data_IF_967107143759
#
_entry.id   IF_967107143759
#
_cell.length_a   1.000
_cell.length_b   1.000
_cell.length_c   1.000
_cell.angle_alpha   90.00
_cell.angle_beta   90.00
_cell.angle_gamma   90.00
#
_symmetry.space_group_name_H-M   'P 1'
#
loop_
_entity.id
_entity.type
_entity.pdbx_description
1 polymer ?
#
# COMPACT_ATOMS: atom_id res chain seq x y z
N UNK A 1 9.76 0.83 -5.53
CA UNK A 1 10.81 1.67 -5.77
C UNK A 1 11.19 2.83 -5.37
N UNK A 2 11.96 3.51 -5.26
CA UNK A 2 12.51 4.63 -4.23
C UNK A 2 13.95 5.10 -5.05
N UNK A 3 14.26 6.58 -5.09
CA UNK A 3 15.58 7.10 -5.92
C UNK A 3 15.16 8.45 -6.31
N UNK A 4 15.23 8.75 -7.96
CA UNK A 4 15.23 9.36 -8.73
C UNK A 4 14.49 9.09 -9.56
N UNK A 5 12.95 8.91 -9.24
CA UNK A 5 11.51 8.46 -9.48
C UNK A 5 11.65 9.35 -11.22
N UNK A 6 11.74 9.31 -12.09
CA UNK A 6 11.35 10.31 -13.66
C UNK A 6 9.89 9.90 -13.80
N UNK A 7 9.48 9.97 -15.20
CA UNK A 7 8.55 9.66 -15.68
C UNK A 7 8.41 8.24 -15.79
N UNK A 8 8.84 7.90 -16.81
CA UNK A 8 9.55 6.09 -17.73
C UNK A 8 9.53 5.25 -15.69
N UNK A 9 10.25 5.82 -15.31
CA UNK A 9 10.06 4.59 -13.99
C UNK A 9 8.55 4.84 -13.12
N UNK A 10 7.98 6.33 -13.27
CA UNK A 10 5.92 5.63 -13.20
C UNK A 10 5.76 4.91 -13.92
N UNK A 11 5.78 4.93 -14.86
CA UNK A 11 5.32 3.72 -15.66
C UNK A 11 5.74 2.10 -15.65
N UNK A 12 6.72 2.25 -15.22
CA UNK A 12 7.03 0.53 -14.75
C UNK A 12 6.39 0.37 -13.40
N UNK A 13 6.08 1.41 -12.63
CA UNK A 13 5.35 0.92 -11.11
C UNK A 13 4.35 1.04 -11.51
N UNK A 14 3.41 1.06 -12.66
CA UNK A 14 2.23 0.57 -12.65
C UNK A 14 2.18 -0.61 -13.83
N UNK A 15 3.49 -0.94 -14.15
CA UNK A 15 3.77 -2.77 -14.41
C UNK A 15 3.90 -3.65 -13.30
N UNK A 16 4.38 -2.99 -12.40
CA UNK A 16 4.67 -4.13 -11.27
C UNK A 16 3.85 -3.74 -10.73
N UNK A 17 2.90 -2.92 -10.80
CA UNK A 17 1.73 -3.32 -9.62
C UNK A 17 0.34 -4.04 -10.31
N UNK A 18 0.26 -3.94 -11.84
CA UNK A 18 -0.16 -4.90 -12.57
C UNK A 18 0.30 -6.37 -12.63
N UNK A 19 1.06 -6.56 -12.55
CA UNK A 19 2.25 -7.98 -11.83
C UNK A 19 1.52 -8.41 -10.80
N UNK A 20 1.99 -7.31 -9.58
CA UNK A 20 1.46 -7.86 -8.16
C UNK A 20 -0.30 -8.04 -8.31
N UNK A 21 -0.96 -8.23 -8.97
CA UNK A 21 -2.33 -8.65 -8.45
C UNK A 21 -2.36 -10.09 -8.69
N UNK A 22 -1.19 -10.81 -9.12
CA UNK A 22 -0.82 -12.19 -9.80
C UNK A 22 -1.10 -13.06 -8.70
N UNK A 23 -0.38 -11.72 -6.94
CA UNK A 23 -0.25 -12.48 -6.08
C UNK A 23 -1.72 -11.96 -4.87
N UNK A 24 -2.85 -11.49 -5.23
CA UNK A 24 -4.30 -10.71 -4.93
C UNK A 24 -4.78 -10.01 -5.55
N UNK A 25 -6.26 -10.35 -5.88
CA UNK A 25 -6.93 -9.61 -6.92
C UNK A 25 -8.22 -8.87 -5.58
N UNK A 26 -8.62 -8.77 -4.63
CA UNK A 26 -9.37 -8.02 -3.59
C UNK A 26 -9.68 -7.01 -3.16
N UNK A 27 -8.52 -6.20 -3.05
CA UNK A 27 -7.55 -4.89 -3.14
C UNK A 27 -6.11 -3.95 -3.25
N UNK A 28 -6.23 -3.48 -3.65
CA UNK A 28 -5.08 -2.65 -4.48
C UNK A 28 -4.66 -1.54 -3.63
N UNK A 29 -3.35 -1.59 -3.11
CA UNK A 29 -3.04 0.14 -2.56
C UNK A 29 -1.84 0.76 -2.70
N UNK A 30 -1.32 1.99 -3.04
CA UNK A 30 0.31 2.23 -2.83
C UNK A 30 0.48 3.61 -2.12
N UNK A 31 1.63 3.87 -1.72
CA UNK A 31 2.40 4.75 -0.97
C UNK A 31 3.06 5.35 -1.58
N UNK A 32 2.65 6.91 -2.09
CA UNK A 32 3.96 7.65 -2.46
C UNK A 32 4.32 8.76 -1.28
N UNK A 33 6.17 8.82 -1.42
CA UNK A 33 6.53 10.33 -0.53
C UNK A 33 7.16 11.03 -1.29
N UNK A 34 6.90 12.21 -0.50
CA UNK A 34 8.08 13.17 -1.46
C UNK A 34 9.22 13.35 -1.18
N UNK A 35 10.54 14.46 -1.72
CA UNK A 35 11.04 14.65 -1.33
C UNK A 35 11.35 14.98 -0.04
N UNK A 36 10.21 15.74 0.15
CA UNK A 36 10.47 16.60 1.56
C UNK A 36 9.98 15.70 2.56
N UNK A 37 9.77 13.99 2.62
CA UNK A 37 9.03 13.21 3.57
C UNK A 37 7.56 12.70 3.55
N UNK A 38 6.66 13.85 3.02
CA UNK A 38 5.54 14.01 3.19
C UNK A 38 4.96 12.50 2.54
N UNK A 39 4.34 10.93 3.36
CA UNK A 39 3.63 10.53 2.64
C UNK A 39 1.87 10.85 2.30
N UNK A 40 1.52 9.86 0.90
CA UNK A 40 0.58 10.11 0.90
C UNK A 40 0.03 8.16 0.46
N UNK A 41 -0.97 7.50 1.11
CA UNK A 41 -1.38 6.39 0.86
C UNK A 41 -3.20 6.55 -0.18
N UNK A 42 -2.85 5.82 -1.03
CA UNK A 42 -4.43 5.25 -1.58
C UNK A 42 -4.37 4.00 -1.52
N UNK A 43 -5.95 3.60 -1.82
CA UNK A 43 -6.16 2.11 -1.42
C UNK A 43 -7.65 2.03 -1.82
N UNK A 44 -8.02 0.88 -2.54
CA UNK A 44 -9.21 0.73 -3.19
C UNK A 44 -9.44 -0.94 -3.39
N UNK A 45 -10.63 -1.40 -2.90
CA UNK A 45 -11.44 -2.70 -3.56
C UNK A 45 -11.03 -2.97 -5.01
N UNK A 46 -10.46 -4.48 -5.27
CA UNK A 46 -10.37 -5.38 -6.95
C UNK A 46 -9.11 -4.92 -7.18
N UNK A 47 -8.77 -4.75 -8.39
CA UNK A 47 -7.60 -4.95 -9.13
C UNK A 47 -6.74 -3.34 -9.42
N UNK A 48 -5.90 -3.28 -9.78
CA UNK A 48 -4.72 -2.43 -9.84
C UNK A 48 -5.62 -1.58 -11.33
N UNK A 49 -6.12 -1.56 -11.80
CA UNK A 49 -6.79 -0.78 -13.23
C UNK A 49 -7.89 0.04 -12.24
N UNK A 50 -8.59 -0.15 -11.17
CA UNK A 50 -9.43 0.58 -10.32
C UNK A 50 -8.93 1.11 -9.65
N UNK A 51 -7.68 1.52 -9.06
CA UNK A 51 -7.04 2.69 -8.94
C UNK A 51 -6.14 3.35 -9.60
N UNK A 52 -5.75 2.61 -10.60
CA UNK A 52 -4.81 3.73 -11.19
C UNK A 52 -5.48 4.91 -12.32
N UNK A 53 -6.47 3.94 -12.49
CA UNK A 53 -7.88 5.01 -13.52
C UNK A 53 -8.27 6.66 -12.64
N UNK A 54 -7.82 6.32 -11.24
CA UNK A 54 -8.75 7.37 -10.26
C UNK A 54 -8.20 8.58 -11.05
N UNK A 55 -8.66 9.98 -10.58
CA UNK A 55 -7.89 11.24 -10.82
C UNK A 55 -7.09 11.32 -9.68
N UNK A 56 -7.64 10.65 -8.44
CA UNK A 56 -6.65 10.59 -6.94
C UNK A 56 -5.62 10.18 -7.47
N UNK A 57 -5.72 9.44 -7.88
CA UNK A 57 -4.22 8.51 -8.48
C UNK A 57 -3.15 9.06 -9.27
N UNK A 58 -3.58 9.96 -10.27
CA UNK A 58 -2.99 10.79 -11.69
C UNK A 58 -2.79 11.56 -10.64
N UNK A 59 -3.55 12.26 -9.75
CA UNK A 59 -2.65 14.07 -8.68
C UNK A 59 -2.17 13.74 -7.93
N UNK A 60 -2.64 12.63 -7.19
CA UNK A 60 -1.77 12.66 -6.06
C UNK A 60 -0.70 11.95 -6.09
N UNK A 61 -0.65 10.50 -7.18
CA UNK A 61 0.47 9.97 -7.23
C UNK A 61 1.55 9.97 -8.32
N UNK A 62 1.01 9.57 -9.74
CA UNK A 62 1.40 9.77 -10.93
C UNK A 62 1.96 11.30 -10.95
N UNK A 63 1.20 12.57 -11.03
CA UNK A 63 1.84 13.58 -10.93
C UNK A 63 2.85 14.19 -10.39
N UNK A 64 2.31 14.13 -8.85
CA UNK A 64 3.17 14.76 -7.61
C UNK A 64 4.51 14.30 -7.59
N UNK A 65 5.20 15.17 -7.14
CA UNK A 65 6.73 14.74 -6.36
C UNK A 65 6.61 13.53 -5.93
N UNK A 66 7.65 12.62 -5.81
CA UNK A 66 8.17 11.43 -5.70
C UNK A 66 9.16 10.65 -5.83
N UNK A 67 9.92 10.43 -4.17
CA UNK A 67 11.08 9.65 -4.31
C UNK A 67 11.12 8.04 -3.50
N UNK A 68 9.93 7.90 -3.70
CA UNK A 68 9.55 6.60 -2.96
C UNK A 68 7.76 6.29 -3.43
N UNK A 69 8.01 4.74 -3.95
CA UNK A 69 6.47 4.41 -4.21
C UNK A 69 6.76 2.92 -3.89
N UNK A 70 5.74 2.66 -2.71
CA UNK A 70 5.43 1.40 -2.57
C UNK A 70 4.04 0.92 -2.90
N UNK A 71 3.76 -0.38 -3.18
CA UNK A 71 2.32 -0.65 -3.72
C UNK A 71 2.36 -1.94 -3.62
N UNK A 72 1.16 -2.53 -3.53
CA UNK A 72 0.63 -3.77 -2.80
C UNK A 72 -0.83 -4.29 -3.34
N UNK A 73 -0.84 -5.50 -3.67
CA UNK A 73 -1.94 -6.15 -4.03
C UNK A 73 -2.38 -7.14 -2.94
N UNK A 74 -3.70 -7.39 -2.55
CA UNK A 74 -3.80 -8.33 -1.22
C UNK A 74 -4.74 -9.12 -1.95
N UNK A 75 -4.30 -10.33 -1.65
CA UNK A 75 -5.32 -12.16 -1.29
C UNK A 75 -5.25 -11.99 0.30
N UNK A 76 -7.12 -11.93 0.24
CA UNK A 76 -7.52 -12.29 1.69
C UNK A 76 -7.28 -13.14 2.45
N UNK A 77 -6.59 -13.59 3.52
CA UNK A 77 -6.48 -14.52 4.60
C UNK A 77 -7.18 -14.50 5.87
N UNK A 78 -7.25 -13.17 6.24
CA UNK A 78 -8.30 -12.63 7.49
C UNK A 78 -8.61 -11.40 7.02
N UNK A 79 -10.04 -10.85 7.49
CA UNK A 79 -10.98 -9.90 7.31
C UNK A 79 -11.68 -10.09 6.32
N UNK A 80 -12.77 -8.44 6.04
CA UNK A 80 -13.21 -9.05 5.13
C UNK A 80 -12.72 -8.16 3.91
N UNK A 81 -12.93 -8.28 2.38
CA UNK A 81 -12.72 -7.61 1.46
C UNK A 81 -13.64 -6.11 1.35
N UNK A 82 -12.90 -4.91 1.69
CA UNK A 82 -13.18 -3.34 1.87
C UNK A 82 -12.12 -2.78 2.11
N UNK A 83 -12.13 -1.68 1.32
CA UNK A 83 -11.16 -0.28 2.04
C UNK A 83 -10.03 -0.21 2.95
N UNK A 84 -11.25 -0.44 4.51
CA UNK A 84 -10.45 -0.37 5.29
C UNK A 84 -9.37 -1.38 5.84
N UNK A 85 -9.59 -2.81 5.34
CA UNK A 85 -8.62 -4.00 5.45
C UNK A 85 -7.88 -3.79 3.91
N UNK A 86 -7.89 -3.15 3.26
CA UNK A 86 -6.95 -3.01 2.23
C UNK A 86 -5.59 -2.06 2.77
N UNK A 87 -4.10 -2.86 2.17
CA UNK A 87 -2.82 -2.41 2.52
C UNK A 87 -2.89 -0.56 1.99
N UNK A 88 -2.04 0.21 2.16
CA UNK A 88 -1.51 0.06 2.94
C UNK A 88 -2.29 0.74 4.69
N UNK A 89 -1.39 0.10 5.27
CA UNK A 89 -2.03 0.32 6.66
C UNK A 89 -0.93 1.74 7.49
N UNK A 90 -1.42 2.61 8.47
CA UNK A 90 -0.92 3.30 8.45
C UNK A 90 -1.56 3.60 10.20
N UNK A 91 -0.28 3.72 10.68
CA UNK A 91 -0.59 4.03 12.24
C UNK A 91 0.63 5.14 13.12
N UNK A 92 0.45 6.05 13.48
CA UNK A 92 1.36 7.37 14.00
C UNK A 92 2.24 7.63 13.12
N UNK A 93 3.22 7.19 13.29
CA UNK A 93 4.78 7.56 12.07
C UNK A 93 5.10 6.69 11.08
N UNK A 94 4.06 5.25 10.98
CA UNK A 94 4.38 4.55 10.58
C UNK A 94 3.10 3.80 8.90
N UNK A 95 3.69 3.69 8.16
CA UNK A 95 2.49 3.38 6.87
C UNK A 95 3.93 2.69 5.80
N UNK A 96 2.75 1.36 6.00
CA UNK A 96 3.37 0.33 5.44
C UNK A 96 2.46 -1.06 4.85
N UNK A 97 3.22 -1.79 4.39
CA UNK A 97 2.23 -3.15 3.76
C UNK A 97 3.12 -4.31 3.98
N UNK A 98 1.99 -5.66 3.81
CA UNK A 98 2.24 -6.91 4.49
C UNK A 98 1.86 -8.05 3.41
N UNK A 99 3.19 -8.80 3.14
CA UNK A 99 2.82 -9.67 2.62
C UNK A 99 3.41 -10.88 3.31
N UNK A 100 2.25 -11.64 3.57
CA UNK A 100 2.91 -12.49 4.33
C UNK A 100 1.12 -13.02 5.46
N UNK A 101 1.20 -13.43 6.28
CA UNK A 101 0.31 -14.46 7.13
C UNK A 101 0.54 -14.26 8.36
N UNK A 102 0.53 -13.45 9.83
CA UNK A 102 0.96 -14.12 11.05
C UNK A 102 0.21 -15.08 11.78
N UNK A 103 0.57 -16.23 12.01
CA UNK A 103 0.36 -17.19 13.11
C UNK A 103 0.86 -16.40 14.08
N UNK A 104 -0.25 -17.13 15.09
CA UNK A 104 -0.14 -16.62 16.82
C UNK A 104 -0.87 -15.30 17.16
N UNK A 105 -1.09 -14.05 16.03
CA UNK A 105 -1.50 -13.14 15.99
C UNK A 105 -2.84 -12.85 17.38
N UNK A 106 -3.33 -13.68 17.44
CA UNK A 106 -4.39 -13.58 18.63
C UNK A 106 -4.22 -13.75 19.86
N UNK A 107 -2.43 -14.13 20.36
CA UNK A 107 -1.58 -13.67 21.25
C UNK A 107 -1.13 -12.68 21.34
N UNK A 108 -1.05 -11.35 20.34
CA UNK A 108 -0.77 -10.10 20.91
C UNK A 108 -1.51 -9.16 21.44
N UNK A 109 -1.03 -8.01 22.10
CA UNK A 109 -2.22 -6.78 22.77
C UNK A 109 -3.52 -6.84 21.47
N UNK A 110 -4.47 -6.20 22.10
CA UNK A 110 -5.53 -5.84 21.40
C UNK A 110 -5.78 -6.63 20.35
N UNK A 111 -5.53 -7.82 19.81
CA UNK A 111 -5.57 -8.59 18.62
C UNK A 111 -7.09 -8.24 18.33
N UNK A 112 -8.25 -8.05 19.56
CA UNK A 112 -9.72 -8.26 19.07
C UNK A 112 -10.31 -6.66 17.98
N UNK A 113 -9.11 -5.88 17.92
CA UNK A 113 -9.20 -4.16 17.77
C UNK A 113 -9.43 -3.93 16.13
N UNK A 114 -8.77 -5.10 16.15
CA UNK A 114 -8.44 -5.59 14.32
C UNK A 114 -9.25 -6.58 13.32
N UNK A 115 -9.51 -6.09 12.33
CA UNK A 115 -9.93 -7.14 11.25
C UNK A 115 -9.12 -8.06 10.71
N UNK A 116 -7.62 -7.64 10.53
CA UNK A 116 -6.35 -8.10 9.75
C UNK A 116 -5.38 -8.03 10.79
N UNK A 117 -4.51 -9.10 10.83
CA UNK A 117 -3.19 -9.12 11.22
C UNK A 117 -2.30 -8.41 10.95
N UNK A 118 -2.13 -7.71 9.50
CA UNK A 118 -0.91 -6.98 9.26
C UNK A 118 -1.28 -5.53 9.89
N UNK A 119 -2.78 -5.10 9.73
CA UNK A 119 -3.55 -3.83 10.75
C UNK A 119 -2.76 -3.64 12.30
N UNK A 120 -3.07 -4.98 13.01
CA UNK A 120 -2.70 -5.48 14.31
C UNK A 120 -1.19 -4.90 14.13
N UNK A 121 -0.16 -5.77 12.82
CA UNK A 121 1.43 -5.77 12.98
C UNK A 121 1.98 -4.32 12.96
N UNK A 122 0.87 -3.42 11.98
CA UNK A 122 1.59 -1.71 11.96
C UNK A 122 1.27 -1.11 13.13
N UNK A 123 0.28 -1.35 13.76
CA UNK A 123 -0.16 -0.61 15.03
C UNK A 123 1.01 -1.21 16.03
N UNK A 124 0.98 -2.55 16.18
CA UNK A 124 2.37 -2.83 17.43
C UNK A 124 3.88 -2.31 16.80
N UNK A 125 3.95 -2.26 15.77
CA UNK A 125 5.35 -1.28 15.42
C UNK A 125 5.60 0.04 15.32
N UNK A 126 4.34 1.06 15.21
CA UNK A 126 4.22 2.17 16.07
C UNK A 126 3.78 2.48 17.25
N UNK A 127 3.68 1.65 17.77
CA UNK A 127 3.34 1.86 19.32
C UNK A 127 4.45 1.19 20.25
N UNK A 128 5.10 0.20 19.93
CA UNK A 128 6.03 -0.32 20.87
C UNK A 128 7.37 -0.53 19.75
N UNK A 129 7.77 -0.06 18.88
CA UNK A 129 8.67 -0.12 17.79
C UNK A 129 8.83 -1.88 17.17
N UNK A 130 9.45 -1.45 16.07
CA UNK A 130 10.16 -2.88 15.49
C UNK A 130 10.52 -3.31 16.38
N UNK A 131 11.39 -3.15 17.14
CA UNK A 131 12.49 -4.22 18.12
C UNK A 131 11.75 -4.49 19.34
N UNK A 132 10.92 -4.14 19.55
CA UNK A 132 9.69 -4.49 20.80
C UNK A 132 8.70 -5.54 20.13
N UNK A 133 8.60 -5.58 18.52
CA UNK A 133 7.51 -6.27 17.95
C UNK A 133 7.89 -7.76 17.19
N UNK A 134 8.78 -7.34 16.33
CA UNK A 134 9.12 -8.99 15.67
C UNK A 134 9.73 -10.33 16.43
N UNK A 135 10.34 -9.82 17.64
CA UNK A 135 10.81 -10.67 18.55
C UNK A 135 9.15 -11.67 19.52
N UNK A 136 7.99 -10.87 19.10
CA UNK A 136 6.75 -11.48 19.39
C UNK A 136 6.11 -12.43 18.00
N UNK A 137 6.69 -12.34 16.94
CA UNK A 137 6.15 -12.95 15.89
C UNK A 137 6.34 -14.43 16.01
N UNK A 138 5.52 -15.05 16.00
CA UNK A 138 6.22 -16.87 15.89
C UNK A 138 6.83 -17.03 14.61
N UNK A 139 7.49 -17.26 14.69
CA UNK A 139 8.76 -17.84 13.51
C UNK A 139 8.47 -18.84 12.44
N UNK A 140 7.44 -18.81 12.67
CA UNK A 140 6.71 -19.75 12.12
C UNK A 140 5.29 -19.37 10.97
N UNK A 141 4.91 -18.10 11.61
CA UNK A 141 4.42 -17.00 10.35
C UNK A 141 5.26 -17.05 9.52
N UNK A 142 4.69 -15.42 8.54
CA UNK A 142 5.02 -15.61 7.61
C UNK A 142 4.92 -14.12 7.36
N UNK A 143 5.79 -13.21 7.19
CA UNK A 143 5.84 -11.80 6.71
C UNK A 143 7.32 -11.24 5.92
N UNK A 144 6.80 -10.67 4.75
CA UNK A 144 7.88 -9.40 4.06
C UNK A 144 6.94 -8.40 4.06
N UNK A 145 7.97 -7.09 4.70
CA UNK A 145 7.11 -5.75 5.76
C UNK A 145 7.52 -4.52 4.30
N UNK A 146 7.19 -3.91 4.02
CA UNK A 146 7.75 -2.40 3.47
C UNK A 146 6.88 -1.47 3.89
N UNK A 147 7.80 -0.25 4.85
CA UNK A 147 6.88 0.40 5.16
C UNK A 147 8.21 2.35 5.25
N UNK A 148 7.36 3.40 5.19
CA UNK A 148 7.64 4.32 5.56
C UNK A 148 7.46 4.84 7.05
N UNK A 149 8.90 5.24 7.61
CA UNK A 149 8.78 6.20 9.15
C UNK A 149 8.93 7.56 8.53
N UNK A 150 7.73 8.36 8.99
CA UNK A 150 7.88 9.87 8.76
C UNK A 150 8.69 10.59 9.31
N UNK A 151 8.98 9.87 11.04
CA UNK A 151 10.17 10.10 12.14
C UNK A 151 11.04 10.21 11.81
N UNK A 152 11.92 8.99 11.49
CA UNK A 152 12.88 8.83 11.31
C UNK A 152 13.47 9.03 9.83
N UNK A 153 12.04 9.37 8.41
CA UNK A 153 12.53 9.68 7.14
C UNK A 153 12.83 8.36 6.79
N UNK A 154 12.82 7.22 7.25
CA UNK A 154 13.29 6.28 6.64
C UNK A 154 12.09 5.23 5.61
N UNK A 155 12.62 4.60 4.61
CA UNK A 155 12.02 3.39 3.97
C UNK A 155 12.64 2.28 4.10
N UNK A 156 11.91 1.26 4.87
CA UNK A 156 12.44 -0.04 6.01
C UNK A 156 11.90 -1.33 4.96
N UNK A 157 12.83 -2.08 5.22
CA UNK A 157 12.30 -3.47 4.29
C UNK A 157 12.77 -4.26 5.56
N UNK A 158 12.17 -5.63 5.89
CA UNK A 158 12.28 -7.01 6.96
C UNK A 158 11.44 -7.75 5.96
N UNK A 159 12.04 -9.78 6.14
CA UNK A 159 11.23 -10.03 5.90
C UNK A 159 11.69 -11.75 6.24
N UNK A 160 11.11 -12.99 7.06
CA UNK A 160 11.47 -13.88 7.44
C UNK A 160 11.89 -15.01 5.91
N UNK A 161 11.98 -16.54 6.53
CA UNK A 161 12.29 -17.56 5.73
C UNK A 161 11.43 -17.37 4.58
N UNK A 162 9.98 -17.13 5.20
CA UNK A 162 8.19 -17.76 4.76
C UNK A 162 8.04 -17.22 3.70
N UNK A 163 8.47 -15.69 3.30
CA UNK A 163 8.05 -15.08 2.18
C UNK A 163 9.70 -14.43 1.06
N UNK A 164 9.47 -14.53 -0.24
CA UNK A 164 10.42 -13.61 -1.00
C UNK A 164 10.05 -12.05 -1.44
N UNK A 165 11.23 -11.73 -0.67
CA UNK A 165 11.50 -10.13 -1.59
C UNK A 165 12.87 -10.02 -2.34
N UNK A 166 12.92 -8.88 -3.33
CA UNK A 166 14.23 -9.17 -4.06
C UNK A 166 14.03 -7.77 -4.51
N UNK A 167 15.47 -7.32 -4.87
CA UNK A 167 16.08 -5.97 -5.59
C UNK A 167 16.55 -6.03 -6.51
N UNK A 168 16.75 -4.75 -7.79
CA UNK A 168 17.49 -4.14 -8.44
C UNK A 168 17.34 -2.64 -8.30
N UNK A 169 18.34 -2.54 -9.07
CA UNK A 169 19.08 -1.07 -9.72
C UNK A 169 19.08 -1.09 -10.96
N UNK A 170 18.59 0.71 -11.24
CA UNK A 170 18.72 1.36 -12.58
C UNK A 170 20.41 1.05 -13.00
N UNK A 171 20.90 0.91 -13.97
CA UNK A 171 22.49 0.98 -14.58
C UNK A 171 23.32 2.11 -13.71
N UNK A 172 22.87 3.50 -13.86
CA UNK A 172 23.82 4.75 -13.06
C UNK A 172 23.18 4.41 -11.61
N UNK A 173 22.69 3.23 -10.63
CA UNK A 173 22.60 3.00 -9.33
C UNK A 173 21.59 4.20 -8.64
N UNK A 174 20.51 4.98 -9.61
CA UNK A 174 20.04 6.14 -9.12
C UNK A 174 18.64 5.56 -8.32
N UNK A 175 17.70 4.46 -9.20
CA UNK A 175 16.82 3.68 -8.60
C UNK A 175 16.74 2.65 -8.32
N UNK A 176 16.62 2.85 -7.45
CA UNK A 176 15.98 0.83 -6.26
C UNK A 176 14.42 0.71 -6.73
N UNK A 177 14.24 -0.69 -7.66
CA UNK A 177 13.26 -1.26 -7.39
C UNK A 177 13.09 -2.64 -7.08
N UNK A 178 11.87 -3.06 -6.16
CA UNK A 178 11.88 -4.25 -5.40
C UNK A 178 10.26 -4.82 -5.82
N UNK A 179 10.70 -6.31 -5.79
CA UNK A 179 9.44 -6.81 -6.13
C UNK A 179 9.45 -8.27 -4.82
N UNK A 180 8.05 -9.44 -4.85
CA UNK A 180 8.21 -10.67 -4.37
C UNK A 180 9.48 -11.80 -4.68
N UNK A 181 8.94 -11.34 -6.47
CA UNK A 181 9.97 -11.88 -6.87
C UNK A 181 10.50 -11.61 -8.13
N UNK A 182 11.80 -12.03 -8.74
CA UNK A 182 12.80 -11.61 -9.30
C UNK A 182 12.58 -11.51 -10.61
N UNK A 183 11.55 -12.62 -11.09
CA UNK A 183 10.85 -12.23 -12.40
C UNK A 183 10.50 -11.21 -13.20
N UNK A 184 9.69 -10.69 -12.42
CA UNK A 184 9.05 -9.40 -12.31
C UNK A 184 9.66 -7.98 -12.77
N UNK A 185 11.30 -8.26 -12.45
CA UNK A 185 11.96 -7.12 -13.14
C UNK A 185 12.28 -7.31 -14.64
N UNK A 186 11.59 -8.62 -15.11
CA UNK A 186 11.50 -8.76 -16.52
C UNK A 186 10.63 -7.39 -16.88
N UNK A 187 9.53 -7.10 -16.42
CA UNK A 187 8.90 -5.93 -17.05
C UNK A 187 9.76 -4.34 -16.82
N UNK A 188 10.56 -4.39 -15.89
CA UNK A 188 11.67 -3.23 -15.58
C UNK A 188 12.62 -2.91 -16.79
N UNK A 189 13.23 -4.26 -16.94
CA UNK A 189 14.10 -4.55 -17.96
C UNK A 189 13.94 -4.12 -19.39
N UNK A 190 12.18 -4.12 -19.99
CA UNK A 190 11.48 -3.41 -20.98
C UNK A 190 11.98 -1.91 -21.29
N UNK A 191 11.68 -1.25 -19.80
CA UNK A 191 11.87 0.55 -20.74
C UNK A 191 13.51 0.91 -19.32
N UNK A 192 13.88 0.14 -19.18
CA UNK A 192 15.08 0.77 -18.27
C UNK A 192 16.20 -0.48 -18.35
N UNK A 193 17.74 0.26 -18.70
CA UNK A 193 18.70 -0.98 -18.49
C UNK A 193 18.88 -1.21 -17.06
N UNK A 194 19.15 -2.29 -16.57
CA UNK A 194 19.52 -2.76 -14.93
C UNK A 194 20.81 -2.52 -14.75
N UNK A 195 21.02 -2.44 -13.58
CA UNK A 195 22.85 -2.78 -12.69
C UNK A 195 23.43 -4.25 -13.39
N UNK A 196 24.94 -4.24 -13.72
CA UNK A 196 25.76 -4.88 -14.58
C UNK A 196 25.99 -6.46 -13.39
N UNK A 197 25.42 -6.20 -12.33
CA UNK A 197 25.53 -7.25 -10.97
C UNK A 197 26.48 -6.96 -10.19
N UNK A 198 25.97 -7.65 -8.89
CA UNK A 198 26.99 -7.55 -8.07
C UNK A 198 28.62 -8.45 -8.20
N UNK A 199 29.38 -8.53 -7.29
CA UNK A 199 30.53 -8.93 -7.96
C UNK A 199 30.84 -10.38 -8.38
N UNK A 200 29.71 -11.33 -8.12
CA UNK A 200 29.33 -12.76 -8.38
C UNK A 200 28.07 -12.76 -9.92
N UNK A 201 27.87 -11.69 -9.98
CA UNK A 201 26.82 -11.22 -11.47
C UNK A 201 25.62 -11.30 -11.14
N UNK A 202 24.95 -11.13 -9.55
CA UNK A 202 23.70 -11.16 -9.84
C UNK A 202 23.40 -10.16 -9.86
N UNK A 203 21.97 -9.61 -10.57
CA UNK A 203 21.63 -8.63 -11.38
C UNK A 203 20.29 -8.13 -9.88
N UNK A 204 19.55 -9.51 -9.32
CA UNK A 204 18.63 -9.49 -8.83
C UNK A 204 18.69 -9.97 -7.32
N UNK A 205 19.57 -8.70 -6.56
CA UNK A 205 19.39 -9.67 -5.15
C UNK A 205 18.60 -9.48 -3.95
N UNK A 206 18.27 -11.13 -3.34
CA UNK A 206 17.18 -11.30 -2.03
C UNK A 206 17.65 -10.73 -1.59
N UNK A 207 16.46 -9.71 -0.69
CA UNK A 207 16.82 -9.25 0.65
C UNK A 207 16.92 -10.47 1.66
N UNK A 208 17.78 -10.09 2.61
CA UNK A 208 18.56 -11.16 3.95
C UNK A 208 17.36 -11.64 4.54
N UNK A 209 17.10 -12.95 5.02
CA UNK A 209 16.24 -13.25 5.83
C UNK A 209 16.59 -12.49 7.48
N UNK A 210 15.38 -12.03 8.39
CA UNK A 210 15.72 -11.68 9.88
C UNK A 210 16.65 -10.48 9.78
N UNK A 211 17.23 -9.61 8.97
CA UNK A 211 17.52 -8.78 9.04
C UNK A 211 16.76 -7.20 8.43
N UNK A 212 16.82 -6.62 9.31
CA UNK A 212 16.06 -4.86 9.32
C UNK A 212 17.21 -4.62 8.46
N UNK A 213 16.28 -3.44 7.04
CA UNK A 213 17.35 -2.29 6.30
C UNK A 213 16.61 -1.12 6.27
N UNK A 214 17.52 -0.20 6.61
CA UNK A 214 16.52 0.97 7.01
C UNK A 214 17.34 1.76 5.86
N UNK A 215 16.69 3.22 4.84
CA UNK A 215 17.50 3.79 4.14
C UNK A 215 16.38 5.04 4.40
N UNK A 216 17.59 5.78 4.11
CA UNK A 216 17.59 7.46 4.09
C UNK A 216 17.58 7.54 2.55
N UNK A 217 16.28 8.21 1.86
CA UNK A 217 16.13 8.70 0.24
C UNK A 217 16.36 9.89 0.31
N UNK A 218 17.35 10.02 -0.53
CA UNK A 218 17.51 11.84 -0.86
C UNK A 218 17.47 11.59 -2.05
N UNK A 219 16.72 11.79 -3.01
CA UNK A 219 16.18 11.98 -4.46
C UNK A 219 17.46 12.87 -5.26
N UNK A 220 18.01 13.85 -4.83
CA UNK A 220 18.69 14.92 -5.68
C UNK A 220 20.07 14.29 -5.60
N UNK A 221 20.43 13.19 -4.49
CA UNK A 221 21.97 12.43 -4.75
C UNK A 221 22.93 13.77 -4.62
N UNK A 222 22.87 14.88 -4.18
CA UNK A 222 23.62 15.97 -4.00
C UNK A 222 25.10 15.17 -3.38
N UNK A 223 26.16 15.40 -3.88
CA UNK A 223 27.67 15.47 -2.46
C UNK A 223 27.63 16.59 -1.22
N UNK A 224 27.48 15.53 -0.06
CA UNK A 224 28.06 13.96 -0.01
C UNK A 224 26.87 13.27 -0.07
N UNK A 225 25.34 13.45 -0.18
CA UNK A 225 24.49 12.85 0.09
C UNK A 225 23.75 11.20 -1.21
N UNK A 226 24.73 10.35 -0.97
CA UNK A 226 23.67 9.71 -2.11
C UNK A 226 22.77 9.14 -1.71
N UNK A 227 21.81 8.80 -3.19
CA UNK A 227 20.36 8.66 -3.06
C UNK A 227 20.05 8.07 -2.05
N UNK A 228 20.71 6.79 -1.84
CA UNK A 228 20.39 6.10 -1.36
C UNK A 228 21.78 5.48 0.36
N UNK A 229 21.05 6.29 1.29
CA UNK A 229 22.20 5.83 2.73
C UNK A 229 21.78 4.85 3.15
N UNK A 230 22.29 3.69 3.46
CA UNK A 230 21.58 2.84 4.70
C UNK A 230 22.29 3.18 6.05
N UNK A 231 21.34 3.71 7.34
CA UNK A 231 20.91 4.16 8.30
C UNK A 231 21.33 2.91 9.34
N UNK A 232 20.32 1.88 9.37
CA UNK A 232 20.12 1.01 9.92
C UNK A 232 20.52 -0.46 9.38
N UNK A 233 21.31 -1.72 9.37
CA UNK A 233 21.34 -2.90 9.13
C UNK A 233 21.21 -3.82 10.89
N UNK A 234 20.45 -4.19 11.08
CA UNK A 234 20.28 -5.19 12.10
C UNK A 234 19.34 -6.34 12.10
N UNK A 235 20.21 -7.62 12.89
CA UNK A 235 19.48 -8.78 12.94
C UNK A 235 18.11 -8.77 13.85
N UNK A 236 16.76 -8.76 13.23
CA UNK A 236 15.83 -9.12 13.72
C UNK A 236 14.76 -10.39 13.42
N UNK A 237 14.95 -11.42 14.15
CA UNK A 237 14.08 -12.52 13.73
C UNK A 237 12.79 -12.39 14.80
N UNK A 238 11.81 -13.66 14.40
CA UNK A 238 10.63 -13.66 15.03
C UNK A 238 11.08 -15.23 15.87
N UNK A 239 10.50 -15.29 17.44
CA UNK A 239 10.99 -16.20 18.41
C UNK A 239 10.06 -17.73 17.95
N UNK A 240 10.62 -19.11 17.95
CA UNK A 240 9.34 -19.96 18.84
C UNK A 240 9.26 -19.68 20.36
N UNK A 241 7.91 -18.69 20.21
CA UNK A 241 6.87 -18.68 21.73
C UNK A 241 5.90 -20.03 21.79
N UNK A 242 6.23 -20.83 22.31
CA UNK A 242 4.71 -21.96 22.41
C UNK A 242 4.00 -21.63 23.43
N UNK A 243 2.72 -20.93 22.87
CA UNK A 243 2.20 -19.65 24.01
C UNK A 243 1.54 -20.23 25.50
N UNK A 244 2.69 -20.21 26.50
CA UNK A 244 2.52 -20.31 27.88
C UNK A 244 1.50 -18.86 28.00
N UNK A 245 0.60 -18.93 27.53
CA UNK A 245 -0.77 -17.80 27.68
C UNK A 245 -0.81 -18.36 29.29
N UNK A 246 -0.42 -17.26 30.04
CA UNK A 246 -0.16 -17.07 31.53
C UNK A 246 -1.79 -17.27 32.18
N UNK A 247 -2.46 -18.10 32.68
CA UNK A 247 -3.48 -17.96 32.88
C UNK A 247 -3.34 -18.18 34.54
N UNK A 248 -3.60 -16.50 34.94
CA UNK A 248 -3.67 -16.61 36.42
C UNK A 248 -5.40 -17.64 36.64
N UNK A 249 -4.97 -18.93 37.11
CA UNK A 249 -6.31 -19.34 37.65
C UNK A 249 -6.75 -18.72 38.70
N UNK A 250 -7.67 -18.15 38.56
CA UNK A 250 -8.17 -17.50 39.79
C UNK A 250 -9.48 -18.93 40.59
N UNK A 251 -8.38 -18.85 41.56
CA UNK A 251 -8.97 -20.79 42.07
C UNK A 251 -10.26 -20.74 42.63
N UNK A 252 -10.91 -21.75 41.70
CA UNK A 252 -12.13 -22.37 41.99
C UNK A 252 -12.35 -23.18 42.77
N UNK A 253 -12.45 -23.49 44.44
CA UNK A 253 -12.22 -24.53 45.48
C UNK A 253 -12.91 -25.54 45.06
N UNK A 254 -12.27 -26.70 45.33
CA UNK A 254 -12.63 -28.10 45.27
C UNK A 254 -13.63 -28.63 44.88
N UNK A 255 -14.20 -29.35 44.02
CA UNK A 255 -14.86 -30.73 44.42
C UNK A 255 -14.19 -31.70 43.68
N UNK A 256 -13.90 -33.04 44.60
CA UNK A 256 -12.99 -34.22 44.00
C UNK A 256 -14.37 -35.21 43.43
N UNK A 257 -13.65 -35.30 42.15
CA UNK A 257 -14.52 -36.80 41.69
C UNK A 257 -13.67 -38.07 40.84
N UNK A 258 -13.69 -39.46 41.99
CA UNK A 258 -12.82 -40.08 41.23
C UNK A 258 -13.00 -40.34 40.03
N UNK A 259 -11.60 -40.57 39.19
CA UNK A 259 -11.33 -41.32 38.18
C UNK A 259 -11.90 -42.52 37.87
N UNK A 260 -13.16 -43.04 36.67
CA UNK A 260 -13.41 -44.14 36.32
C UNK A 260 -12.37 -44.62 35.03
N UNK A 261 -11.98 -45.25 34.77
CA UNK A 261 -11.29 -46.37 33.51
C UNK A 261 -12.24 -47.21 32.92
N UNK A 262 -12.77 -46.18 31.33
CA UNK A 262 -13.55 -47.29 30.71
C UNK A 262 -12.98 -46.92 29.21
N UNK A 263 -13.29 -48.20 28.50
CA UNK A 263 -12.77 -48.99 27.19
C UNK A 263 -13.23 -48.24 25.65
N UNK A 264 -11.54 -47.69 25.28
CA UNK A 264 -11.75 -47.16 23.83
C UNK A 264 -13.07 -47.83 22.86
N UNK A 265 -14.01 -47.23 22.57
CA UNK A 265 -14.95 -47.44 21.22
C UNK A 265 -14.40 -46.67 19.83
N UNK A 266 -14.15 -47.39 19.03
CA UNK A 266 -14.30 -46.36 17.38
C UNK A 266 -14.69 -44.91 17.36
N UNK A 267 -14.20 -44.17 17.17
CA UNK A 267 -14.09 -42.52 16.79
C UNK A 267 -15.51 -42.93 15.69
N UNK A 268 -16.83 -42.30 15.68
CA UNK A 268 -17.50 -42.06 14.25
C UNK A 268 -16.88 -40.74 13.20
N UNK A 269 -17.17 -41.19 12.19
CA UNK A 269 -16.34 -40.47 10.98
C UNK A 269 -17.20 -38.76 11.25
N UNK A 270 -16.18 -37.73 12.13
CA UNK A 270 -17.06 -36.41 12.19
C UNK A 270 -17.95 -35.40 11.08
N UNK A 271 -17.25 -36.08 9.80
CA UNK A 271 -17.90 -35.43 8.16
C UNK A 271 -19.34 -36.16 7.99
N UNK A 272 -19.77 -37.13 8.69
CA UNK A 272 -21.03 -37.74 8.13
C UNK A 272 -22.10 -36.45 8.16
N UNK A 273 -22.40 -35.72 9.11
CA UNK A 273 -22.95 -34.60 9.50
C UNK A 273 -23.28 -33.43 8.24
N UNK A 274 -22.29 -32.94 8.22
CA UNK A 274 -21.57 -31.97 7.39
C UNK A 274 -22.00 -32.43 5.72
N UNK A 275 -21.53 -33.63 5.28
CA UNK A 275 -21.82 -34.33 4.04
C UNK A 275 -23.54 -34.17 3.86
N UNK A 276 -24.21 -34.61 4.93
CA UNK A 276 -25.57 -34.57 4.60
C UNK A 276 -25.58 -33.54 4.61
N UNK A 277 -25.56 -32.49 5.55
CA UNK A 277 -26.16 -30.81 5.22
C UNK A 277 -26.06 -30.30 4.51
N UNK A 278 -24.55 -30.52 3.67
CA UNK A 278 -24.72 -30.20 2.40
C UNK A 278 -25.04 -30.08 1.44
N UNK A 279 -26.12 -31.79 1.61
CA UNK A 279 -26.88 -32.43 0.44
C UNK A 279 -28.03 -32.14 0.25
N UNK A 280 -28.65 -31.36 1.85
CA UNK A 280 -29.96 -30.76 1.93
C UNK A 280 -29.95 -29.13 1.70
N UNK A 281 -28.84 -28.42 1.47
CA UNK A 281 -28.44 -27.26 1.45
C UNK A 281 -27.63 -26.99 -0.19
N UNK A 282 -27.20 -28.13 -0.66
CA UNK A 282 -27.58 -28.12 -2.30
C UNK A 282 -28.91 -28.33 -2.96
N UNK A 283 -29.87 -28.72 -2.66
CA UNK A 283 -31.05 -29.26 -2.98
C UNK A 283 -31.97 -27.86 -2.33
N UNK A 284 -31.98 -26.60 -2.43
CA UNK A 284 -32.27 -25.81 -1.29
C UNK A 284 -32.30 -24.42 -1.99
N UNK A 285 -31.18 -24.53 -3.22
CA UNK A 285 -30.91 -23.39 -4.19
C UNK A 285 -31.90 -22.93 -5.26
N UNK A 286 -32.87 -23.70 -5.59
CA UNK A 286 -33.78 -23.22 -6.82
C UNK A 286 -35.07 -23.06 -5.74
N UNK A 287 -35.20 -22.18 -5.16
CA UNK A 287 -36.20 -20.97 -5.55
C UNK A 287 -36.63 -19.69 -4.77
N UNK A 288 -36.97 -18.38 -5.44
CA UNK A 288 -37.41 -17.45 -4.81
C UNK A 288 -35.92 -16.28 -4.45
N UNK A 289 -36.15 -15.39 -4.92
CA UNK A 289 -35.37 -14.20 -4.57
C UNK A 289 -36.66 -13.37 -4.00
N UNK A 290 -36.05 -12.82 -2.31
CA UNK A 290 -36.26 -11.59 -1.63
C UNK A 290 -35.79 -11.11 0.05
N UNK A 291 -34.98 -10.28 0.15
CA UNK A 291 -35.75 -9.56 1.30
C UNK A 291 -35.09 -9.74 2.50
N UNK A 292 -34.77 -9.16 3.60
CA UNK A 292 -33.92 -8.85 4.57
C UNK A 292 -34.30 -8.47 5.84
N UNK A 293 -34.22 -8.96 7.35
CA UNK A 293 -34.34 -8.08 8.58
C UNK A 293 -33.18 -7.70 9.49
N UNK A 294 -32.85 -6.77 9.05
CA UNK A 294 -32.04 -5.90 9.84
C UNK A 294 -32.85 -5.40 10.82
N UNK A 295 -31.63 -5.37 12.23
CA UNK A 295 -32.13 -4.98 13.11
C UNK A 295 -30.88 -4.08 13.85
N UNK A 296 -31.36 -2.91 14.78
CA UNK A 296 -30.44 -1.83 14.87
C UNK A 296 -30.84 -1.89 16.93
N UNK A 297 -29.29 -1.12 17.33
CA UNK A 297 -29.69 -0.42 18.91
C UNK A 297 -29.48 -1.77 19.73
N UNK A 298 -28.82 -1.11 20.99
CA UNK A 298 -28.75 -0.09 21.67
C UNK A 298 -27.42 0.59 22.15
N UNK A 299 -26.94 1.44 22.14
CA UNK A 299 -25.87 2.21 23.55
C UNK A 299 -25.05 1.84 23.77
N UNK A 300 -23.83 2.11 24.15
CA UNK A 300 -22.38 2.20 24.66
C UNK A 300 -22.66 2.51 25.96
N UNK A 301 -22.31 1.96 27.03
CA UNK A 301 -21.96 2.84 28.65
C UNK A 301 -20.94 3.48 28.99
N UNK A 302 -21.38 4.26 30.18
CA UNK A 302 -20.09 5.41 29.83
C UNK A 302 -18.62 4.48 31.09
N UNK A 303 -17.98 4.93 30.59
CA UNK A 303 -16.91 4.20 31.15
C UNK A 303 -16.61 4.89 32.61
N UNK A 304 -15.95 3.95 33.74
CA UNK A 304 -15.89 5.08 34.81
C UNK A 304 -14.17 5.69 35.10
N UNK A 305 -14.29 7.08 36.12
CA UNK A 305 -13.21 7.50 35.85
C UNK A 305 -11.76 6.53 36.32
N UNK A 306 -10.84 6.76 35.81
CA UNK A 306 -9.48 6.81 36.60
C UNK A 306 -9.35 6.94 37.92
N UNK A 307 -8.78 6.04 38.32
CA UNK A 307 -8.15 6.18 39.88
C UNK A 307 -6.50 6.40 39.49
N UNK A 308 -5.73 7.73 40.58
CA UNK A 308 -3.78 7.48 40.10
C UNK A 308 -3.49 6.84 40.75
N UNK A 309 -2.34 6.05 40.42
CA UNK A 309 -0.97 5.12 41.29
C UNK A 309 -0.38 5.14 39.68
N UNK A 310 1.18 5.07 40.46
CA UNK A 310 1.78 5.64 41.68
C UNK A 310 3.08 6.00 41.42
N UNK A 311 4.02 7.06 41.99
CA UNK A 311 5.43 7.15 41.36
C UNK A 311 5.89 6.32 42.00
N UNK A 312 7.83 5.82 41.80
CA UNK A 312 8.68 5.05 42.31
C UNK A 312 9.70 4.88 41.19
N UNK A 313 10.25 5.75 41.29
CA UNK A 313 12.15 5.99 41.56
C UNK A 313 12.51 6.66 42.75
N UNK A 314 14.13 6.49 43.53
CA UNK A 314 15.18 5.62 42.21
C UNK A 314 15.96 5.08 43.53
N UNK A 315 16.82 4.41 42.68
CA UNK A 315 18.33 3.58 43.71
C UNK A 315 19.66 3.89 42.30
N UNK A 316 20.51 3.89 43.38
CA UNK A 316 21.90 4.50 43.01
C UNK A 316 22.96 3.91 43.42
N UNK A 317 23.96 3.19 42.72
CA UNK A 317 25.40 3.07 42.58
C UNK A 317 25.52 2.60 41.66
N UNK A 318 27.09 2.96 41.17
CA UNK A 318 28.50 3.70 42.00
C UNK A 318 29.55 2.29 42.19
N UNK A 319 30.20 2.15 41.85
CA UNK A 319 31.18 1.90 40.62
C UNK A 319 32.10 1.12 40.58
N UNK A 320 33.39 1.66 39.66
CA UNK A 320 34.30 2.06 39.22
C UNK A 320 34.84 2.31 37.88
N UNK A 321 35.83 2.86 37.51
CA UNK A 321 36.62 2.48 36.59
C UNK A 321 38.10 1.81 37.31
N UNK A 322 39.07 1.29 36.71
CA UNK A 322 40.49 2.11 36.31
C UNK A 322 41.00 1.68 34.67
N UNK A 323 41.26 2.75 34.45
CA UNK A 323 42.46 2.23 32.65
C UNK A 323 43.77 2.38 32.80
N UNK A 324 44.69 1.42 31.95
CA UNK A 324 45.91 2.13 31.56
C UNK A 324 46.53 1.17 30.29
N UNK A 325 47.03 1.73 29.17
CA UNK A 325 48.44 1.86 28.71
C UNK A 325 48.45 0.04 28.24
N UNK A 326 49.89 -0.07 27.27
CA UNK A 326 50.11 0.84 25.94
C UNK A 326 51.06 -0.23 24.84
N UNK A 327 51.77 0.15 24.10
CA UNK A 327 52.88 -0.02 23.21
C UNK A 327 51.81 -1.22 21.75
N UNK A 328 52.44 -0.21 20.41
CA UNK A 328 54.32 -0.29 19.96
C UNK A 328 54.78 -1.27 19.56
N UNK A 329 55.27 -1.67 18.19
CA UNK A 329 55.78 -0.79 17.22
C UNK A 329 56.14 -1.40 16.12
N UNK A 330 56.27 -0.93 14.99
CA UNK A 330 57.22 -1.33 14.16
C UNK A 330 57.11 -2.83 13.05
N UNK A 331 57.62 -2.91 11.93
CA UNK A 331 58.14 -1.80 10.39
C UNK A 331 58.45 -2.35 9.37
N UNK A 332 57.77 -1.77 8.21
CA UNK A 332 59.06 -1.71 6.91
C UNK A 332 59.37 -2.90 6.78
N UNK A 333 59.54 -3.26 5.32
CA UNK A 333 59.21 -2.48 3.76
C UNK A 333 60.05 -3.10 2.57
N UNK A 334 59.73 -3.14 1.28
CA UNK A 334 60.23 -2.24 0.32
C UNK A 334 60.82 -1.95 -1.00
N UNK A 335 59.50 -1.26 -2.18
CA UNK A 335 60.07 -1.31 -3.93
C UNK A 335 59.90 -2.31 -4.54
N UNK A 336 59.52 -2.67 -5.70
CA UNK A 336 59.98 -1.33 -6.55
C UNK A 336 59.15 -2.15 -8.28
N UNK A 337 59.28 -1.11 -9.13
CA UNK A 337 58.42 -1.45 -10.23
C UNK A 337 59.60 -1.27 -11.35
N UNK A 338 59.29 -1.73 -12.86
CA UNK A 338 60.46 -1.27 -13.78
C UNK A 338 58.56 -0.97 -15.16
N UNK A 339 59.38 -0.68 -16.57
CA UNK A 339 58.34 -0.47 -17.54
C UNK A 339 58.16 -1.29 -18.65
N UNK A 340 57.39 -0.83 -19.43
CA UNK A 340 56.91 -0.80 -20.88
C UNK A 340 58.12 -1.82 -21.89
N UNK A 341 56.92 -2.22 -22.56
CA UNK A 341 57.52 -2.00 -24.18
C UNK A 341 56.37 -2.99 -25.07
N UNK A 342 56.10 -2.79 -26.12
CA UNK A 342 55.33 -2.81 -27.56
C UNK A 342 55.35 -4.43 -28.14
N UNK A 343 54.59 -4.59 -28.66
CA UNK A 343 54.46 -5.24 -30.04
C UNK A 343 52.81 -5.98 -30.57
N UNK A 344 52.90 -5.92 -31.65
CA UNK A 344 51.34 -6.27 -32.37
C UNK A 344 51.76 -7.70 -33.03
N UNK A 345 50.55 -8.41 -32.83
CA UNK A 345 50.35 -9.15 -34.13
C UNK A 345 49.03 -9.71 -34.31
N UNK A 346 48.41 -9.75 -35.24
CA UNK A 346 46.84 -9.71 -36.04
C UNK A 346 46.69 -11.32 -36.42
N UNK A 347 44.96 -11.76 -36.27
CA UNK A 347 44.66 -12.62 -37.06
C UNK A 347 43.16 -12.07 -37.76
N UNK A 348 42.76 -12.83 -38.83
CA UNK A 348 41.73 -11.86 -39.37
C UNK A 348 40.78 -12.87 -39.88
N UNK A 349 39.65 -13.14 -40.09
CA UNK A 349 38.33 -13.58 -40.84
C UNK A 349 37.43 -14.35 -40.75
N UNK A 350 35.92 -14.27 -41.41
CA UNK A 350 35.53 -12.85 -42.14
C UNK A 350 34.09 -12.84 -41.52
N UNK A 351 33.26 -11.70 -41.54
CA UNK A 351 31.92 -11.56 -41.93
C UNK A 351 31.47 -11.77 -43.21
N UNK A 352 30.28 -12.33 -43.41
CA UNK A 352 29.49 -12.14 -45.26
C UNK A 352 28.90 -10.73 -45.48
N UNK A 353 28.24 -10.48 -46.47
CA UNK A 353 27.65 -9.42 -46.67
C UNK A 353 26.52 -9.76 -46.97
N UNK A 354 25.85 -8.32 -47.56
CA UNK A 354 24.57 -8.21 -48.37
C UNK A 354 23.32 -8.08 -47.59
N UNK A 355 22.31 -7.17 -47.68
CA UNK A 355 22.30 -5.42 -48.73
C UNK A 355 21.28 -4.76 -48.50
N UNK A 356 21.62 -3.62 -48.53
CA UNK A 356 20.71 -2.12 -48.48
C UNK A 356 19.87 -2.35 -49.93
N UNK A 357 18.55 -1.55 -48.85
CA UNK A 357 17.21 -0.81 -49.79
C UNK A 357 16.56 -0.27 -49.15
N UNK A 358 16.36 1.25 -48.93
CA UNK A 358 16.42 2.29 -50.11
C UNK A 358 14.53 2.57 -50.55
N UNK A 359 14.27 3.61 -49.74
CA UNK A 359 12.85 4.09 -50.27
C UNK A 359 12.31 4.51 -51.75
N UNK A 360 10.94 4.56 -51.91
CA UNK A 360 10.29 6.27 -51.84
C UNK A 360 9.34 6.24 -51.46
N UNK A 361 8.32 7.15 -51.70
CA UNK A 361 7.41 7.88 -51.49
C UNK A 361 6.31 8.65 -52.35
N UNK A 362 5.26 8.54 -52.22
CA UNK A 362 4.35 9.62 -52.91
C UNK A 362 2.81 9.66 -51.92
N UNK A 363 1.93 11.11 -52.13
CA UNK A 363 1.62 12.23 -52.57
C UNK A 363 0.63 11.92 -53.75
N UNK A 364 -0.70 13.09 -53.19
CA UNK A 364 -1.77 13.62 -53.54
C UNK A 364 -3.12 12.85 -53.84
N UNK A 365 -4.00 13.31 -53.86
CA UNK A 365 -5.08 14.38 -54.70
C UNK A 365 -5.91 15.06 -53.57
N UNK A 366 -7.03 15.63 -54.19
CA UNK A 366 -7.51 16.69 -53.68
C UNK A 366 -9.08 16.93 -54.23
N UNK A 367 -10.20 17.72 -53.72
CA UNK A 367 -11.43 18.47 -54.38
C UNK A 367 -13.01 17.41 -54.29
N UNK A 368 -13.96 18.02 -53.92
CA UNK A 368 -14.77 19.10 -53.53
C UNK A 368 -16.17 19.05 -54.04
N UNK A 369 -16.79 19.99 -53.31
CA UNK A 369 -18.51 20.27 -54.31
C UNK A 369 -19.70 19.28 -53.34
N UNK A 370 -21.07 20.02 -53.75
CA UNK A 370 -21.63 20.86 -52.93
C UNK A 370 -23.06 20.27 -52.98
N UNK A 371 -23.39 21.27 -52.21
CA UNK A 371 -25.60 22.19 -52.55
C UNK A 371 -26.15 21.09 -51.74
N UNK A 372 -27.43 21.54 -51.34
CA UNK A 372 -27.87 22.82 -51.06
C UNK A 372 -29.00 22.63 -49.89
N UNK A 373 -29.27 24.27 -49.28
CA UNK A 373 -30.55 24.38 -48.57
C UNK A 373 -31.80 25.14 -49.17
N UNK A 374 -32.98 24.68 -48.43
CA UNK A 374 -33.30 25.89 -47.74
C UNK A 374 -34.84 25.58 -46.83
N UNK A 375 -34.70 26.52 -45.96
CA UNK A 375 -34.47 27.65 -45.17
C UNK A 375 -35.83 27.87 -44.53
N UNK A 376 -35.42 28.50 -43.23
CA UNK A 376 -36.78 28.45 -42.39
C UNK A 376 -36.14 29.20 -40.52
N UNK A 377 -36.38 30.19 -40.61
CA UNK A 377 -35.53 30.73 -39.41
C UNK A 377 -36.43 31.61 -38.55
N UNK A 378 -35.71 30.98 -36.96
CA UNK A 378 -36.11 31.78 -35.75
C UNK A 378 -34.80 32.08 -35.02
N UNK A 379 -34.66 33.64 -34.74
CA UNK A 379 -32.99 33.64 -33.43
C UNK A 379 -33.47 34.27 -32.59
N UNK A 380 -32.75 33.51 -31.18
CA UNK A 380 -32.36 34.00 -30.07
C UNK A 380 -31.35 33.67 -29.61
N UNK A 381 -30.38 34.48 -29.14
CA UNK A 381 -28.95 34.51 -28.12
C UNK A 381 -28.20 33.14 -28.55
N UNK A 382 -26.82 33.25 -28.98
CA UNK A 382 -25.53 32.32 -27.98
C UNK A 382 -25.74 32.90 -26.87
N UNK A 383 -25.79 31.33 -25.41
CA UNK A 383 -25.29 31.60 -24.36
C UNK A 383 -24.11 32.26 -24.47
N UNK A 384 -23.08 32.54 -23.61
CA UNK A 384 -21.63 32.35 -23.60
C UNK A 384 -20.99 31.54 -23.12
N UNK A 385 -19.98 30.96 -23.58
CA UNK A 385 -19.27 30.11 -23.23
C UNK A 385 -18.35 30.85 -21.62
N UNK A 386 -18.41 29.30 -21.19
CA UNK A 386 -17.46 29.15 -20.00
C UNK A 386 -18.06 29.13 -18.64
N UNK A 387 -19.66 28.31 -18.07
CA UNK A 387 -19.84 27.93 -16.92
C UNK A 387 -19.03 26.85 -16.99
N UNK A 388 -18.62 27.21 -15.54
CA UNK A 388 -17.16 25.98 -15.35
C UNK A 388 -17.83 25.30 -14.78
N UNK A 389 -17.93 23.96 -15.15
CA UNK A 389 -18.89 22.23 -14.38
C UNK A 389 -18.16 22.34 -13.01
N UNK A 390 -18.47 22.11 -12.14
CA UNK A 390 -17.85 21.81 -10.76
C UNK A 390 -17.51 20.68 -10.48
N UNK A 391 -18.55 19.52 -11.01
CA UNK A 391 -19.16 18.33 -10.96
C UNK A 391 -19.00 17.25 -11.94
N UNK A 392 -18.96 16.36 -11.89
CA UNK A 392 -19.14 15.53 -13.47
C UNK A 392 -19.16 14.17 -12.71
N UNK A 393 -20.08 13.81 -13.34
CA UNK A 393 -20.08 11.74 -13.32
C UNK A 393 -19.29 11.43 -14.63
N UNK A 394 -18.95 10.21 -14.10
CA UNK A 394 -17.59 9.20 -14.70
C UNK A 394 -17.92 7.75 -14.60
N UNK A 395 -17.80 6.63 -15.84
CA UNK A 395 -17.42 5.27 -15.38
C UNK A 395 -15.69 5.31 -15.10
N UNK A 396 -15.89 4.34 -14.04
CA UNK A 396 -14.38 3.81 -13.95
C UNK A 396 -14.63 2.52 -13.91
N UNK A 397 -13.86 1.63 -14.97
CA UNK A 397 -13.98 0.26 -14.94
C UNK A 397 -15.00 -0.44 -14.49
N UNK A 398 -16.24 -0.01 -15.13
CA UNK A 398 -18.00 -0.15 -14.60
C UNK A 398 -18.02 0.40 -13.26
N UNK A 399 -17.34 1.35 -12.88
CA UNK A 399 -17.78 1.81 -11.11
C UNK A 399 -18.30 3.46 -11.46
N UNK A 400 -19.23 3.94 -11.32
CA UNK A 400 -19.80 5.32 -11.74
C UNK A 400 -18.67 6.40 -10.36
N UNK A 401 -18.32 7.47 -10.86
CA UNK A 401 -17.94 8.09 -9.78
C UNK A 401 -18.60 9.68 -10.25
N UNK A 402 -18.86 10.53 -9.43
CA UNK A 402 -18.91 11.87 -8.98
C UNK A 402 -17.69 12.40 -8.57
N UNK A 403 -17.00 13.27 -9.20
CA UNK A 403 -16.18 14.19 -9.64
C UNK A 403 -16.36 15.54 -9.13
N UNK A 404 -15.59 16.08 -7.73
CA UNK A 404 -15.73 17.62 -7.39
C UNK A 404 -14.01 17.91 -8.50
N UNK A 405 -14.37 19.02 -9.64
CA UNK A 405 -13.13 19.70 -10.11
C UNK A 405 -12.84 20.99 -9.54
N UNK A 406 -12.91 21.45 -8.24
CA UNK A 406 -12.79 22.19 -7.15
C UNK A 406 -11.43 21.82 -6.36
N UNK A 407 -11.60 20.25 -5.86
CA UNK A 407 -10.52 19.48 -5.19
C UNK A 407 -9.85 18.50 -5.61
N UNK A 408 -10.35 18.07 -7.25
CA UNK A 408 -10.03 16.70 -8.04
C UNK A 408 -10.54 15.67 -7.03
N UNK A 409 -11.45 15.47 -5.99
CA UNK A 409 -11.53 14.15 -5.58
C UNK A 409 -12.54 13.76 -6.28
N UNK A 410 -12.59 12.27 -6.18
CA UNK A 410 -13.45 11.52 -7.14
C UNK A 410 -14.15 10.76 -5.64
N UNK A 411 -15.26 10.28 -5.89
CA UNK A 411 -16.39 9.27 -4.77
C UNK A 411 -17.29 7.80 -6.02
N UNK A 412 -17.09 7.20 -5.25
CA UNK A 412 -18.28 6.00 -6.09
C UNK A 412 -19.32 6.66 -5.45
N UNK A 413 -20.61 6.88 -6.53
CA UNK A 413 -21.82 7.27 -6.68
C UNK A 413 -22.37 6.53 -5.36
N UNK A 414 -22.44 5.22 -5.57
CA UNK A 414 -22.91 4.13 -3.94
C UNK A 414 -22.32 4.74 -2.48
N UNK A 415 -21.43 5.16 -2.45
CA UNK A 415 -20.59 5.90 -1.19
C UNK A 415 -21.23 7.10 -1.00
N UNK A 416 -21.18 7.98 -2.09
CA UNK A 416 -21.27 9.37 -1.88
C UNK A 416 -22.84 9.49 -1.50
N UNK A 417 -24.18 8.77 -2.20
CA UNK A 417 -25.31 8.87 -1.58
C UNK A 417 -25.60 8.45 -0.45
N UNK A 418 -24.92 7.12 -0.14
CA UNK A 418 -24.75 6.43 0.89
C UNK A 418 -24.06 7.54 2.33
N UNK A 419 -23.18 8.43 2.53
CA UNK A 419 -22.78 9.86 3.00
C UNK A 419 -24.10 10.61 3.25
N UNK A 420 -24.00 11.44 2.03
CA UNK A 420 -24.95 12.20 1.68
C UNK A 420 -26.71 12.25 2.19
N UNK A 421 -27.18 10.77 1.95
CA UNK A 421 -28.87 10.29 2.15
C UNK A 421 -29.44 10.94 0.87
N UNK A 422 -28.34 10.93 -0.03
CA UNK A 422 -28.95 12.08 -1.63
C UNK A 422 -29.84 12.84 -1.35
N UNK A 423 -29.30 13.83 -0.49
CA UNK A 423 -29.87 15.23 -0.21
C UNK A 423 -29.02 16.62 0.03
N UNK A 424 -29.40 17.40 -0.63
CA UNK A 424 -28.97 18.73 -0.89
C UNK A 424 -28.76 19.29 0.63
N UNK A 425 -27.56 19.55 1.42
CA UNK A 425 -27.58 20.17 2.70
C UNK A 425 -28.15 21.95 3.16
N UNK A 426 -28.75 22.02 1.86
CA UNK A 426 -29.33 23.63 1.81
C UNK A 426 -30.90 23.82 1.88
N UNK A 427 -31.11 22.73 0.80
CA UNK A 427 -33.17 22.76 1.35
C UNK A 427 -33.38 21.37 1.48
N UNK A 428 -32.56 20.44 2.26
CA UNK A 428 -32.69 18.97 2.87
C UNK A 428 -33.96 18.36 1.65
N UNK A 429 -34.21 18.84 0.87
CA UNK A 429 -34.95 17.73 -0.17
C UNK A 429 -33.81 16.63 -1.08
N UNK A 430 -34.43 15.69 -0.98
CA UNK A 430 -33.75 14.59 -2.20
C UNK A 430 -33.24 14.89 -3.58
N UNK A 431 -32.25 14.75 -4.17
CA UNK A 431 -32.00 15.08 -5.70
C UNK A 431 -32.13 13.89 -6.52
N UNK A 432 -33.02 13.91 -7.88
CA UNK A 432 -33.59 13.00 -8.50
C UNK A 432 -32.51 12.03 -9.25
N UNK A 433 -31.28 12.99 -9.77
CA UNK A 433 -30.17 12.15 -10.26
C UNK A 433 -29.08 13.33 -9.30
N UNK A 434 -27.52 12.49 -9.98
CA UNK A 434 -26.67 13.27 -9.17
C UNK A 434 -26.01 14.10 -10.10
N UNK A 435 -26.23 13.77 -10.90
CA UNK A 435 -26.31 15.36 -12.25
C UNK A 435 -26.78 16.66 -11.54
N UNK A 436 -27.26 16.20 -10.40
CA UNK A 436 -28.18 18.02 -9.92
C UNK A 436 -27.40 18.07 -9.13
N UNK A 437 -26.57 17.31 -8.79
CA UNK A 437 -25.29 17.50 -7.20
C UNK A 437 -23.87 18.92 -8.18
N UNK A 438 -24.00 19.91 -7.64
CA UNK A 438 -23.67 21.31 -7.86
C UNK A 438 -22.07 21.83 -7.68
N UNK A 439 -22.21 21.69 -5.89
CA UNK A 439 -21.03 21.81 -5.19
C UNK A 439 -21.08 21.22 -4.07
N UNK A 440 -19.59 20.33 -3.49
CA UNK A 440 -18.89 19.55 -2.77
C UNK A 440 -18.66 20.38 -1.75
N UNK A 441 -18.63 19.60 -0.41
CA UNK A 441 -17.87 20.87 0.76
C UNK A 441 -17.83 19.24 1.72
N UNK A 442 -16.62 19.63 2.13
CA UNK A 442 -15.86 18.40 3.30
C UNK A 442 -15.52 19.05 4.42
N UNK A 443 -16.07 18.29 5.14
CA UNK A 443 -15.48 18.85 6.90
C UNK A 443 -14.17 18.30 7.26
N UNK A 444 -13.05 18.19 6.86
CA UNK A 444 -11.77 17.93 7.09
C UNK A 444 -12.10 18.21 8.92
N UNK A 445 -12.20 17.39 9.56
CA UNK A 445 -11.70 17.36 10.83
C UNK A 445 -10.96 17.72 11.15
N UNK A 446 -10.45 18.17 12.98
CA UNK A 446 -9.03 18.55 12.98
C UNK A 446 -8.11 17.30 13.23
N UNK A 447 -6.77 17.85 13.34
CA UNK A 447 -5.94 16.65 13.25
C UNK A 447 -6.00 15.77 14.79
N UNK A 448 -6.05 14.39 14.67
CA UNK A 448 -6.22 13.54 15.59
C UNK A 448 -7.26 12.41 15.62
N UNK A 449 -7.91 12.42 15.00
CA UNK A 449 -9.30 11.77 14.49
C UNK A 449 -9.68 10.92 13.32
N UNK A 450 -9.42 9.65 12.61
CA UNK A 450 -9.51 9.23 11.72
C UNK A 450 -10.76 9.95 10.72
N UNK A 451 -10.28 10.29 9.34
CA UNK A 451 -10.52 10.98 8.51
C UNK A 451 -11.86 9.97 7.91
N UNK A 452 -13.01 9.67 8.09
CA UNK A 452 -14.43 9.85 7.60
C UNK A 452 -14.23 11.58 7.24
N UNK A 453 -14.78 11.77 5.77
CA UNK A 453 -14.93 13.26 5.49
C UNK A 453 -16.28 13.26 5.51
N UNK A 454 -16.52 14.33 6.40
CA UNK A 454 -17.98 15.04 6.30
C UNK A 454 -18.62 14.98 5.20
N UNK A 455 -19.41 14.70 4.04
CA UNK A 455 -19.21 15.05 2.77
C UNK A 455 -20.79 15.60 2.79
N UNK A 456 -21.77 16.52 2.17
CA UNK A 456 -22.36 17.79 2.12
C UNK A 456 -22.22 18.32 0.47
N UNK A 457 -23.18 18.37 -0.24
CA UNK A 457 -23.07 19.09 -1.43
C UNK A 457 -24.27 19.99 -1.65
N UNK A 458 -24.49 20.85 -2.38
CA UNK A 458 -25.11 21.85 -3.10
C UNK A 458 -26.16 21.47 -3.70
N UNK A 459 -27.22 21.40 -4.00
CA UNK A 459 -27.51 20.95 -5.87
C UNK A 459 -28.03 22.01 -6.64
N UNK A 460 -27.76 22.10 -8.03
CA UNK A 460 -28.16 22.90 -8.91
C UNK A 460 -29.46 24.19 -8.79
N UNK A 461 -29.80 23.83 -8.44
CA UNK A 461 -31.83 24.24 -8.20
C UNK A 461 -31.44 25.56 -6.96
N UNK A 462 -30.93 24.87 -5.66
CA UNK A 462 -30.07 25.45 -4.91
C UNK A 462 -29.15 26.67 -4.90
N UNK A 463 -28.07 26.20 -6.08
CA UNK A 463 -26.96 26.96 -6.02
C UNK A 463 -27.30 28.52 -6.85
N UNK A 464 -28.32 28.32 -8.22
CA UNK A 464 -29.09 29.22 -8.66
C UNK A 464 -30.09 29.70 -8.02
N UNK A 465 -30.20 29.83 -6.76
CA UNK A 465 -31.55 30.39 -6.30
C UNK A 465 -30.49 31.16 -4.85
N UNK A 466 -29.45 30.88 -4.76
CA UNK A 466 -28.56 31.15 -3.37
C UNK A 466 -27.76 32.49 -4.11
N UNK A 467 -28.41 33.06 -4.64
CA UNK A 467 -27.78 34.50 -5.08
C UNK A 467 -27.89 36.03 -4.50
N UNK A 468 -28.84 35.03 -3.40
CA UNK A 468 -29.33 36.47 -2.19
C UNK A 468 -29.36 35.53 -0.79
N UNK A 469 -28.18 34.46 -0.44
CA UNK A 469 -27.97 34.09 0.98
C UNK A 469 -26.69 33.52 1.25
N UNK A 470 -26.22 33.64 2.47
CA UNK A 470 -24.89 33.36 2.76
C UNK A 470 -25.06 31.75 3.23
N UNK A 471 -23.86 30.89 3.22
CA UNK A 471 -24.27 29.86 4.08
C UNK A 471 -23.16 30.27 5.10
#
# INVERSE_FOLDING_TARGET
MAGDIQHQHRQIFKDLLTICQLRGRDSTGVVRVTGNNEPVGLKRVGVPEFLLETKAYDTMIDQADTKVLIGHCRAKTYGGVNIKNAHPFEHGNIIGVHNGTLKGHYSMERYRDFDVDSDLLYWHISEYGVDATIPKLDEDGAWALVWWDKQAATLNFLKNKSRPLYFTYTKDMKVMFWASEPWWFGAVSRKTDLWAGNEEGHVFLPLENDKLMSFEINKLGVEPNKIFTLKTMKELKGEVRGYTGNYRSHGWTGVEYHGSSHNGGQVADPFKSARESAKTLLGKLDDSTDDIPFTMGSKPLPLPPRKPVGTQTPGVSGSTAPSVKKSETSSLSHSASPTALTSSISTARPKLSLVSNASPASQQGSSESTSGKPSGTCMTSKAPSNLIVKTSLREVAGLEFITDHKTGREWETSFFDEQTGGCCCFCREPIGDLAEVEEIFIRVNTPGFPADDDISFICSSCLTSSNTGTC
#
